data_IF_847436289029
#
_entry.id   IF_847436289029
#
_cell.length_a   1.000
_cell.length_b   1.000
_cell.length_c   1.000
_cell.angle_alpha   90.00
_cell.angle_beta   90.00
_cell.angle_gamma   90.00
#
_symmetry.space_group_name_H-M   'P 1'
#
loop_
_entity.id
_entity.type
_entity.pdbx_description
1 polymer ?
#
# COMPACT_ATOMS: atom_id res chain seq x y z
N UNK A 1 -10.39 -17.17 -4.22
CA UNK A 1 -9.03 -17.17 -5.05
C UNK A 1 -8.12 -17.08 -3.82
N UNK A 2 -6.50 -17.38 -4.41
CA UNK A 2 -5.51 -17.66 -3.38
C UNK A 2 -4.81 -16.61 -3.44
N UNK A 3 -3.75 -16.22 -2.37
CA UNK A 3 -3.06 -15.15 -2.07
C UNK A 3 -2.08 -14.97 -3.20
N UNK A 4 -1.74 -16.20 -4.37
CA UNK A 4 -0.70 -16.04 -5.45
C UNK A 4 -1.59 -15.25 -6.14
N UNK A 5 -2.74 -15.77 -6.52
CA UNK A 5 -3.75 -15.35 -7.60
C UNK A 5 -3.83 -14.06 -7.54
N UNK A 6 -4.20 -13.97 -6.25
CA UNK A 6 -4.62 -12.21 -5.97
C UNK A 6 -3.51 -11.32 -6.52
N UNK A 7 -2.07 -11.75 -5.87
CA UNK A 7 -1.05 -10.86 -5.91
C UNK A 7 -0.41 -10.96 -7.44
N UNK A 8 -1.07 -12.15 -8.18
CA UNK A 8 -0.47 -11.93 -9.83
C UNK A 8 -1.06 -10.83 -10.48
N UNK A 9 -2.32 -10.80 -10.24
CA UNK A 9 -3.46 -9.71 -10.48
C UNK A 9 -3.23 -8.67 -9.94
N UNK A 10 -3.00 -8.45 -8.50
CA UNK A 10 -2.72 -6.83 -8.05
C UNK A 10 -1.22 -6.18 -9.02
N UNK A 11 -0.30 -7.14 -9.24
CA UNK A 11 0.95 -6.78 -10.09
C UNK A 11 1.01 -6.63 -11.42
N UNK A 12 -0.53 -7.14 -11.86
CA UNK A 12 -0.90 -6.87 -13.40
C UNK A 12 -1.54 -5.32 -13.42
N UNK A 13 -1.76 -4.85 -12.55
CA UNK A 13 -2.70 -3.70 -12.67
C UNK A 13 -1.75 -2.57 -11.59
N UNK A 14 -0.88 -2.64 -11.01
CA UNK A 14 0.24 -1.95 -10.66
C UNK A 14 1.41 -1.78 -11.91
N UNK A 15 1.35 -2.71 -12.89
CA UNK A 15 2.48 -2.72 -13.95
C UNK A 15 2.14 -1.29 -14.38
N UNK A 16 1.18 -0.39 -14.23
CA UNK A 16 1.18 1.21 -15.05
C UNK A 16 1.82 1.90 -14.42
N UNK A 17 2.29 2.07 -12.78
CA UNK A 17 3.46 2.39 -11.77
C UNK A 17 4.63 2.81 -12.48
N UNK A 18 5.35 3.47 -12.25
CA UNK A 18 6.53 3.53 -12.09
C UNK A 18 7.56 2.63 -11.50
N UNK A 19 8.69 1.96 -11.91
CA UNK A 19 9.56 0.48 -11.41
C UNK A 19 9.73 0.94 -10.09
N UNK A 20 10.11 1.79 -9.58
CA UNK A 20 10.17 2.15 -8.07
C UNK A 20 8.88 1.89 -7.53
N UNK A 21 7.90 2.76 -7.60
CA UNK A 21 6.44 2.49 -6.84
C UNK A 21 6.03 0.96 -6.84
N UNK A 22 6.02 0.81 -8.38
CA UNK A 22 5.38 -0.89 -8.34
C UNK A 22 6.05 -1.72 -7.57
N UNK A 23 7.79 -1.61 -7.54
CA UNK A 23 8.16 -2.71 -6.80
C UNK A 23 8.28 -2.36 -5.07
N UNK A 24 8.05 -1.16 -4.55
CA UNK A 24 7.43 -0.92 -3.11
C UNK A 24 6.34 -1.52 -2.71
N UNK A 25 5.00 -1.19 -4.20
CA UNK A 25 4.00 -1.50 -3.96
C UNK A 25 3.91 -3.27 -3.39
N UNK A 26 4.54 -4.07 -4.12
CA UNK A 26 4.40 -5.23 -4.28
C UNK A 26 5.34 -5.86 -2.88
N UNK A 27 6.11 -5.27 -2.72
CA UNK A 27 6.65 -5.89 -1.67
C UNK A 27 5.99 -5.53 -0.10
N UNK A 28 5.64 -4.94 -0.24
CA UNK A 28 4.24 -4.27 0.80
C UNK A 28 3.41 -5.04 1.56
N UNK A 29 2.26 -4.90 -0.09
CA UNK A 29 1.14 -6.48 -0.18
C UNK A 29 2.11 -7.73 0.73
N UNK A 30 2.86 -8.02 -0.18
CA UNK A 30 3.71 -9.66 0.42
C UNK A 30 3.88 -9.24 1.63
N UNK A 31 4.65 -8.74 2.25
CA UNK A 31 4.63 -8.27 3.44
C UNK A 31 3.31 -8.01 4.67
N UNK A 32 2.50 -7.36 3.63
CA UNK A 32 1.53 -7.67 4.89
C UNK A 32 0.46 -8.99 4.95
N UNK A 33 0.52 -9.38 3.75
CA UNK A 33 0.04 -10.76 3.42
C UNK A 33 1.06 -12.35 4.22
N UNK A 34 2.34 -11.97 4.53
CA UNK A 34 3.06 -12.76 5.24
C UNK A 34 3.19 -12.64 7.11
N UNK A 35 3.05 -10.78 7.39
CA UNK A 35 2.07 -10.74 8.97
C UNK A 35 1.29 -11.41 9.31
N UNK A 36 0.17 -11.28 8.50
CA UNK A 36 -0.55 -11.97 8.48
C UNK A 36 -1.07 -13.00 8.97
N UNK A 37 -0.14 -14.16 8.16
CA UNK A 37 -0.23 -15.64 8.46
C UNK A 37 -1.46 -16.20 7.22
N UNK A 38 -1.47 -17.62 6.79
CA UNK A 38 -2.19 -18.18 5.85
C UNK A 38 -3.79 -17.88 6.36
N UNK A 39 -4.22 -17.98 7.54
CA UNK A 39 -5.27 -18.06 8.22
C UNK A 39 -6.01 -16.78 8.02
N UNK A 40 -5.20 -15.56 8.00
CA UNK A 40 -5.97 -14.33 8.09
C UNK A 40 -5.75 -13.74 6.16
N UNK A 41 -5.21 -14.57 5.19
CA UNK A 41 -5.36 -14.33 4.00
C UNK A 41 -6.55 -13.71 3.11
N UNK A 42 -7.52 -14.78 3.58
CA UNK A 42 -8.53 -14.83 2.94
C UNK A 42 -9.41 -13.44 3.54
N UNK A 43 -9.33 -12.95 4.88
CA UNK A 43 -10.00 -11.95 5.45
C UNK A 43 -9.42 -10.74 5.11
N UNK A 44 -8.35 -10.82 4.59
CA UNK A 44 -7.51 -9.42 4.22
C UNK A 44 -8.04 -9.00 2.37
N UNK A 45 -8.22 -10.26 1.97
CA UNK A 45 -8.53 -10.04 0.27
C UNK A 45 -10.14 -10.11 0.57
N UNK A 46 -10.96 -10.19 1.32
CA UNK A 46 -12.26 -9.29 1.36
C UNK A 46 -12.32 -7.83 2.11
N UNK A 47 -11.61 -7.37 2.69
CA UNK A 47 -11.18 -5.95 3.30
C UNK A 47 -10.44 -5.52 2.36
N UNK A 48 -9.82 -5.43 1.38
CA UNK A 48 -9.13 -5.06 0.27
C UNK A 48 -9.77 -4.90 -0.58
N UNK A 49 -11.22 -5.70 -1.03
CA UNK A 49 -11.66 -6.23 -2.44
C UNK A 49 -10.65 -6.53 -3.46
N UNK A 50 -11.31 -6.02 -4.34
CA UNK A 50 -11.19 -7.06 -5.65
C UNK A 50 -9.26 -6.41 -6.14
N UNK A 51 -8.25 -7.41 -6.61
CA UNK A 51 -7.20 -6.69 -6.88
C UNK A 51 -6.98 -5.41 -7.48
N UNK A 52 -7.96 -5.52 -8.37
CA UNK A 52 -8.85 -4.08 -9.14
C UNK A 52 -8.96 -3.22 -8.46
N UNK A 53 -9.48 -3.00 -7.30
CA UNK A 53 -9.77 -2.42 -6.65
C UNK A 53 -8.70 -1.38 -5.94
N UNK A 54 -7.90 -2.87 -5.11
CA UNK A 54 -6.74 -2.31 -3.87
C UNK A 54 -5.83 -1.48 -4.99
N UNK A 55 -5.71 -2.12 -6.12
CA UNK A 55 -4.42 -1.55 -7.20
C UNK A 55 -4.89 -0.21 -7.29
N UNK A 56 -6.21 -0.05 -7.95
CA UNK A 56 -6.59 1.14 -8.40
C UNK A 56 -6.43 2.39 -7.13
N UNK A 57 -7.23 2.15 -5.89
CA UNK A 57 -7.03 2.43 -4.63
C UNK A 57 -5.80 3.38 -4.37
N UNK A 58 -4.75 2.01 -4.65
CA UNK A 58 -3.41 2.30 -4.59
C UNK A 58 -2.69 3.73 -5.61
N UNK A 59 -2.84 3.04 -6.80
CA UNK A 59 -2.29 4.06 -8.03
C UNK A 59 -3.15 5.38 -7.91
N UNK A 60 -4.38 5.83 -7.15
CA UNK A 60 -4.79 6.81 -6.99
C UNK A 60 -4.27 7.73 -6.06
N UNK A 61 -3.85 6.78 -4.46
CA UNK A 61 -3.12 7.45 -3.40
C UNK A 61 -1.74 7.90 -3.85
N UNK A 62 -1.06 6.92 -4.71
CA UNK A 62 0.09 7.89 -5.15
C UNK A 62 0.61 8.82 -5.65
N UNK A 63 -0.74 9.01 -6.80
CA UNK A 63 -0.76 10.13 -7.70
C UNK A 63 -1.41 11.11 -6.46
N UNK A 64 -2.08 11.11 -6.37
CA UNK A 64 -2.77 12.25 -5.24
C UNK A 64 -1.58 12.39 -3.99
N UNK A 65 -0.64 11.35 -3.14
CA UNK A 65 0.83 12.17 -2.48
C UNK A 65 1.93 12.83 -3.55
N UNK A 66 1.50 12.44 -4.85
CA UNK A 66 2.52 13.32 -5.69
C UNK A 66 1.86 14.40 -5.75
N UNK A 67 0.82 14.64 -5.98
CA UNK A 67 0.19 16.51 -5.51
C UNK A 67 0.09 17.18 -4.55
N UNK A 68 0.06 16.43 -3.19
CA UNK A 68 0.38 16.66 -2.06
C UNK A 68 1.75 17.67 -1.09
N UNK A 69 3.09 16.77 -2.29
CA UNK A 69 4.36 16.86 -1.84
C UNK A 69 5.03 18.24 -2.55
N UNK A 70 4.03 19.08 -3.11
CA UNK A 70 4.59 20.14 -3.69
C UNK A 70 3.81 21.77 -2.94
N UNK A 71 3.61 21.85 -2.16
CA UNK A 71 2.75 22.78 -1.33
C UNK A 71 3.21 22.34 0.16
N UNK A 72 4.39 21.55 0.88
CA UNK A 72 4.83 22.29 2.07
C UNK A 72 5.70 22.69 2.13
N UNK A 73 5.74 24.00 2.15
CA UNK A 73 7.36 25.13 2.06
C UNK A 73 7.86 24.84 3.79
N UNK A 74 9.34 24.49 3.41
CA UNK A 74 10.62 24.75 4.24
C UNK A 74 10.15 24.75 5.93
N UNK A 75 10.75 23.79 6.04
CA UNK A 75 11.41 23.89 7.56
C UNK A 75 12.97 23.10 7.63
N UNK A 76 14.19 23.65 7.73
CA UNK A 76 15.51 23.25 7.89
C UNK A 76 15.96 22.21 9.30
N UNK A 77 17.18 21.70 8.55
CA UNK A 77 18.46 20.81 9.33
C UNK A 77 17.67 19.29 10.68
N UNK A 78 17.80 18.52 9.72
CA UNK A 78 18.22 17.03 9.70
C UNK A 78 18.24 16.01 8.66
N UNK A 79 19.02 14.73 8.49
CA UNK A 79 18.58 14.44 7.35
C UNK A 79 17.82 13.21 8.23
N UNK A 80 16.53 13.15 7.89
CA UNK A 80 15.54 12.35 8.76
C UNK A 80 15.57 11.38 7.73
N UNK A 81 16.00 9.77 7.86
CA UNK A 81 15.87 8.27 7.95
C UNK A 81 14.72 8.23 8.15
N UNK A 82 14.04 8.71 7.25
CA UNK A 82 12.34 7.76 7.06
C UNK A 82 12.54 7.27 6.05
N UNK A 83 12.32 5.78 6.69
CA UNK A 83 12.32 4.59 6.09
C UNK A 83 10.94 4.53 5.60
N UNK A 84 10.08 4.81 4.13
CA UNK A 84 9.24 5.11 3.58
C UNK A 84 7.98 4.06 4.30
N UNK A 85 7.86 3.62 4.72
CA UNK A 85 7.55 2.17 5.31
C UNK A 85 6.21 2.60 6.50
N UNK A 86 6.47 3.53 7.01
CA UNK A 86 5.27 4.04 7.86
C UNK A 86 4.39 4.58 7.74
N UNK A 87 4.07 5.57 6.33
CA UNK A 87 2.88 5.73 6.46
C UNK A 87 1.67 5.14 5.75
N UNK A 88 2.17 4.38 4.97
CA UNK A 88 1.34 3.66 4.78
C UNK A 88 0.42 2.50 5.73
N UNK A 89 1.53 2.14 6.70
CA UNK A 89 1.31 1.61 8.41
C UNK A 89 0.37 2.36 8.82
N UNK A 90 0.44 3.65 8.88
CA UNK A 90 -0.89 4.69 9.77
C UNK A 90 -1.86 4.45 8.72
N UNK A 91 -2.16 4.33 7.52
CA UNK A 91 -3.15 4.33 6.92
C UNK A 91 -4.29 2.79 7.42
N UNK A 92 -3.56 1.63 7.38
CA UNK A 92 -4.10 0.31 7.78
C UNK A 92 -4.37 0.32 9.00
N UNK A 93 -3.35 1.17 9.83
CA UNK A 93 -3.74 0.98 11.58
C UNK A 93 -5.17 2.38 11.56
N UNK A 94 -5.42 3.48 11.26
CA UNK A 94 -6.42 4.27 11.28
C UNK A 94 -7.96 3.81 10.77
N UNK A 95 -7.91 2.13 9.83
CA UNK A 95 -8.73 1.68 9.54
C UNK A 95 -9.58 0.57 10.83
N UNK A 96 -8.52 0.38 11.22
CA UNK A 96 -8.66 -0.81 12.54
C UNK A 96 -9.03 0.15 13.48
N UNK A 97 -8.79 1.18 13.99
CA UNK A 97 -9.31 2.06 15.49
C UNK A 97 -10.44 2.28 15.09
N UNK A 98 -11.02 2.74 13.44
CA UNK A 98 -12.42 2.96 13.71
C UNK A 98 -13.31 2.53 13.71
N UNK A 99 -13.51 1.32 14.20
CA UNK A 99 -14.47 -0.21 14.35
C UNK A 99 -14.45 -0.57 16.16
N UNK A 100 -13.81 0.26 17.23
CA UNK A 100 -13.73 0.35 18.15
C UNK A 100 -14.87 1.44 19.30
#
# INVERSE_FOLDING_TARGET
MTRTEYMAQLEKYLKKLPHKEFQEAITFFNEYFDEAGPEKETAIMEELGSPKEAASELITNILNRHIQVEDVQEVDDEPINYKPLYIVAGLVLALLLSVF
#
